data_IF_316605483442
#
_entry.id   IF_316605483442
#
_cell.length_a   1.000
_cell.length_b   1.000
_cell.length_c   1.000
_cell.angle_alpha   90.00
_cell.angle_beta   90.00
_cell.angle_gamma   90.00
#
_symmetry.space_group_name_H-M   'P 1'
#
loop_
_entity.id
_entity.type
_entity.pdbx_description
1 polymer ?
#
# COMPACT_ATOMS: atom_id res chain seq x y z
N UNK A 1 -4.27 29.95 12.23
CA UNK A 1 -3.67 29.34 11.17
C UNK A 1 -5.03 28.96 10.29
N UNK A 2 -5.76 29.05 10.02
CA UNK A 2 -6.37 28.61 8.82
C UNK A 2 -5.73 28.02 7.48
N UNK A 3 -5.81 26.68 7.33
CA UNK A 3 -4.94 26.27 6.18
C UNK A 3 -5.71 26.32 4.67
N UNK A 4 -5.27 27.36 3.84
CA UNK A 4 -6.00 27.54 2.46
C UNK A 4 -6.52 26.01 1.89
N UNK A 5 -7.30 25.26 1.44
CA UNK A 5 -7.82 24.55 1.14
C UNK A 5 -7.88 24.63 -0.37
N UNK A 6 -6.71 23.96 -0.79
CA UNK A 6 -6.45 23.66 -2.43
C UNK A 6 -7.51 23.45 -2.89
N UNK A 7 -8.12 23.99 -3.71
CA UNK A 7 -9.39 23.92 -4.88
C UNK A 7 -8.74 22.08 -5.45
N UNK A 8 -9.78 21.14 -5.60
CA UNK A 8 -9.83 20.14 -5.73
C UNK A 8 -9.52 19.71 -7.36
N UNK A 9 -10.04 20.53 -8.25
CA UNK A 9 -9.85 21.01 -9.80
C UNK A 9 -8.34 21.62 -10.12
N UNK A 10 -7.53 21.41 -9.42
CA UNK A 10 -6.37 22.09 -9.45
C UNK A 10 -5.32 20.97 -9.41
N UNK A 11 -5.25 19.39 -8.37
CA UNK A 11 -4.54 18.43 -8.29
C UNK A 11 -4.13 17.63 -9.79
N UNK A 12 -4.84 17.21 -10.45
CA UNK A 12 -4.50 16.68 -11.82
C UNK A 12 -3.41 17.78 -12.70
N UNK A 13 -3.17 18.97 -12.51
CA UNK A 13 -2.47 19.68 -13.34
C UNK A 13 -1.44 19.86 -12.69
N UNK A 14 -0.95 19.68 -11.17
CA UNK A 14 0.52 20.23 -10.29
C UNK A 14 1.34 18.98 -10.96
N UNK A 15 0.62 17.83 -11.31
CA UNK A 15 1.43 16.33 -12.34
C UNK A 15 2.37 17.14 -13.43
N UNK A 16 3.97 17.84 -12.94
CA UNK A 16 4.92 17.52 -13.77
C UNK A 16 5.14 16.30 -14.40
N UNK A 17 6.55 16.11 -14.66
CA UNK A 17 7.08 15.14 -15.44
C UNK A 17 7.09 14.22 -15.19
N UNK A 18 6.57 12.40 -15.09
CA UNK A 18 6.96 10.89 -14.33
C UNK A 18 8.92 11.29 -14.37
N UNK A 19 9.15 10.68 -12.85
CA UNK A 19 10.79 10.13 -13.48
C UNK A 19 11.41 9.91 -11.93
N UNK A 20 11.06 9.70 -10.78
CA UNK A 20 11.96 9.39 -9.55
C UNK A 20 12.05 8.30 -9.01
N UNK A 21 10.68 7.76 -8.90
CA UNK A 21 10.23 6.47 -8.33
C UNK A 21 9.45 5.62 -9.01
N UNK A 22 9.56 4.27 -8.66
CA UNK A 22 8.85 3.15 -9.42
C UNK A 22 8.80 2.05 -8.54
N UNK A 23 7.31 1.69 -8.77
CA UNK A 23 7.15 0.54 -7.75
C UNK A 23 7.12 -0.75 -9.19
N UNK A 24 7.97 -1.66 -8.98
CA UNK A 24 8.00 -2.74 -10.21
C UNK A 24 7.27 -3.84 -9.77
N UNK A 25 6.29 -4.94 -10.78
CA UNK A 25 5.66 -5.72 -10.13
C UNK A 25 5.72 -6.80 -11.18
N UNK A 26 6.08 -8.39 -10.90
CA UNK A 26 6.02 -9.27 -11.67
C UNK A 26 4.75 -10.05 -11.56
N UNK A 27 4.11 -10.09 -12.45
CA UNK A 27 2.57 -11.04 -12.67
C UNK A 27 2.53 -11.64 -14.19
N UNK A 28 1.84 -12.49 -14.40
CA UNK A 28 2.08 -14.05 -15.46
C UNK A 28 3.16 -13.58 -16.25
N UNK A 29 4.34 -13.79 -15.78
CA UNK A 29 5.45 -13.71 -16.79
C UNK A 29 5.91 -12.40 -17.25
N UNK A 30 5.20 -11.28 -17.18
CA UNK A 30 5.50 -9.43 -17.05
C UNK A 30 6.13 -8.95 -16.24
N UNK A 31 7.42 -8.86 -16.54
CA UNK A 31 7.59 -7.40 -15.55
C UNK A 31 6.97 -5.95 -15.83
N UNK A 32 5.91 -5.53 -14.70
CA UNK A 32 5.29 -4.27 -14.33
C UNK A 32 5.91 -3.46 -14.20
N UNK A 33 6.36 -2.05 -14.58
CA UNK A 33 6.65 -0.26 -13.81
C UNK A 33 5.44 0.41 -13.82
N UNK A 34 5.00 0.67 -12.48
CA UNK A 34 4.20 1.93 -12.59
C UNK A 34 5.27 2.87 -11.70
N UNK A 35 4.86 3.75 -12.31
CA UNK A 35 5.75 5.52 -12.27
C UNK A 35 5.22 5.86 -10.73
N UNK A 36 5.82 6.29 -9.82
CA UNK A 36 5.60 7.17 -8.55
C UNK A 36 5.93 8.78 -8.86
N UNK A 37 4.84 9.74 -8.70
CA UNK A 37 5.36 10.95 -8.65
C UNK A 37 5.18 11.53 -7.21
N UNK A 38 5.71 12.32 -6.38
CA UNK A 38 6.02 13.28 -5.19
C UNK A 38 4.71 14.28 -5.59
N UNK A 39 3.72 13.95 -4.63
CA UNK A 39 2.83 15.50 -4.44
C UNK A 39 2.60 16.03 -3.28
N UNK A 40 2.79 17.11 -3.16
CA UNK A 40 2.42 17.72 -1.65
C UNK A 40 1.12 17.75 -1.58
N UNK A 41 1.14 17.29 0.21
CA UNK A 41 -0.37 17.45 1.05
C UNK A 41 -0.27 18.70 1.93
N UNK A 42 -0.82 19.76 1.75
CA UNK A 42 -0.40 20.97 2.18
C UNK A 42 -1.78 20.92 3.36
N UNK A 43 -2.74 20.36 3.08
CA UNK A 43 -3.40 19.71 4.04
C UNK A 43 -2.76 19.30 5.39
N UNK A 44 -1.68 18.32 5.32
CA UNK A 44 -1.46 17.52 6.41
C UNK A 44 -0.17 18.13 6.42
N UNK A 45 1.23 19.18 6.05
CA UNK A 45 2.21 19.19 5.59
C UNK A 45 3.12 18.40 5.43
N UNK A 46 2.06 17.58 4.78
CA UNK A 46 3.45 16.22 4.33
C UNK A 46 3.31 16.10 2.76
N UNK A 47 4.34 14.95 2.14
CA UNK A 47 4.11 14.81 0.89
C UNK A 47 3.79 13.09 0.16
N UNK A 48 2.86 12.94 -0.27
CA UNK A 48 2.81 11.44 -0.54
C UNK A 48 3.54 11.09 -2.33
N UNK A 49 3.79 10.09 -2.40
CA UNK A 49 3.93 9.53 -3.73
C UNK A 49 3.07 8.62 -4.46
N UNK A 50 1.90 9.19 -5.13
CA UNK A 50 1.30 8.85 -5.84
C UNK A 50 1.55 8.07 -6.80
N UNK A 51 1.17 6.69 -7.65
CA UNK A 51 1.10 6.19 -8.15
C UNK A 51 0.66 6.55 -9.46
N UNK A 52 1.41 6.93 -10.47
CA UNK A 52 1.03 7.19 -12.17
C UNK A 52 1.41 5.98 -13.15
N UNK A 53 0.55 5.25 -13.66
CA UNK A 53 0.49 3.72 -13.91
C UNK A 53 0.96 4.52 -15.97
N UNK A 54 2.41 4.47 -15.88
CA UNK A 54 3.08 4.47 -17.20
C UNK A 54 3.04 2.88 -17.51
N UNK A 55 3.35 3.17 -19.02
CA UNK A 55 3.42 1.55 -19.48
C UNK A 55 4.58 0.61 -18.85
N UNK A 56 4.36 -0.77 -19.02
CA UNK A 56 5.32 -1.80 -18.51
C UNK A 56 6.97 -1.42 -19.43
N UNK A 57 8.04 -1.54 -19.04
CA UNK A 57 9.20 -1.76 -19.62
C UNK A 57 8.57 -3.31 -19.73
N UNK A 58 7.79 -3.58 -20.76
CA UNK A 58 7.88 -5.46 -20.99
C UNK A 58 8.96 -6.06 -21.02
N UNK A 59 10.12 -6.47 -20.04
CA UNK A 59 10.63 -6.97 -20.24
C UNK A 59 10.39 -8.58 -20.73
N UNK A 60 10.04 -8.68 -22.39
CA UNK A 60 9.53 -9.60 -22.92
C UNK A 60 10.99 -10.43 -23.12
N UNK A 61 10.69 -11.79 -22.04
CA UNK A 61 11.96 -13.07 -22.09
C UNK A 61 13.00 -12.87 -23.06
N UNK A 62 13.90 -12.84 -21.99
CA UNK A 62 15.71 -12.55 -22.61
C UNK A 62 16.14 -12.12 -23.78
N UNK A 63 15.46 -11.69 -24.79
CA UNK A 63 15.96 -11.43 -26.30
C UNK A 63 14.58 -10.69 -26.93
N UNK A 64 13.73 -9.90 -26.31
CA UNK A 64 13.43 -8.85 -27.17
C UNK A 64 13.62 -7.85 -25.98
N UNK A 65 14.76 -6.47 -26.43
CA UNK A 65 14.40 -5.49 -26.00
C UNK A 65 13.72 -4.52 -26.48
N UNK A 66 12.50 -4.33 -26.82
CA UNK A 66 11.56 -3.68 -27.09
C UNK A 66 10.77 -2.75 -25.89
N UNK A 67 10.78 -1.85 -25.16
CA UNK A 67 10.15 -1.38 -24.79
C UNK A 67 8.98 -0.59 -25.07
N UNK A 68 7.41 -1.05 -25.00
CA UNK A 68 6.16 -0.64 -25.72
C UNK A 68 6.14 0.93 -24.99
N UNK A 69 5.05 1.57 -26.35
CA UNK A 69 4.55 2.93 -25.88
C UNK A 69 4.29 3.00 -24.76
N UNK A 70 4.57 4.86 -23.89
CA UNK A 70 4.10 5.10 -23.14
C UNK A 70 3.04 5.36 -23.13
N UNK A 71 1.97 5.16 -22.51
CA UNK A 71 0.55 5.41 -22.33
C UNK A 71 0.27 5.99 -21.08
N UNK A 72 -0.31 6.84 -20.65
CA UNK A 72 -0.69 7.77 -19.53
C UNK A 72 -1.93 7.65 -18.76
N UNK A 73 -2.17 6.91 -17.76
CA UNK A 73 -3.16 6.46 -17.18
C UNK A 73 -3.50 7.44 -15.94
N UNK A 74 -5.09 7.97 -15.95
CA UNK A 74 -5.36 9.06 -15.24
C UNK A 74 -5.38 8.57 -13.51
N UNK A 75 -5.33 9.45 -12.82
CA UNK A 75 -5.34 9.35 -11.30
C UNK A 75 -6.58 8.76 -10.79
N UNK A 76 -6.37 8.01 -10.26
CA UNK A 76 -7.81 6.98 -9.80
C UNK A 76 -8.64 7.98 -8.93
N UNK A 77 -7.84 8.77 -7.83
CA UNK A 77 -8.25 9.84 -6.95
C UNK A 77 -8.51 11.03 -6.86
N UNK A 78 -8.57 12.40 -6.61
CA UNK A 78 -8.56 13.85 -6.21
C UNK A 78 -8.32 13.89 -5.07
N UNK A 79 -8.66 12.74 -4.13
CA UNK A 79 -8.67 13.00 -2.54
C UNK A 79 -7.06 13.40 -2.12
N UNK A 80 -6.63 14.08 -1.45
CA UNK A 80 -5.29 14.54 -0.72
C UNK A 80 -4.99 13.89 0.35
N UNK A 81 -5.69 12.84 0.73
CA UNK A 81 -5.70 11.88 1.90
C UNK A 81 -5.13 10.28 1.40
N UNK A 82 -5.74 10.11 0.20
CA UNK A 82 -5.31 8.82 -0.19
C UNK A 82 -3.99 8.37 -0.76
N UNK A 83 -3.72 7.38 -0.04
CA UNK A 83 -2.78 6.03 -0.04
C UNK A 83 -2.90 5.02 -1.10
N UNK A 84 -1.98 4.68 -1.71
CA UNK A 84 -1.99 3.48 -3.13
C UNK A 84 -0.93 2.58 -2.35
N UNK A 85 -1.56 1.62 -2.04
CA UNK A 85 -0.84 -0.18 -2.27
C UNK A 85 -1.17 -0.68 -3.74
N UNK A 86 -0.50 -0.72 -4.52
CA UNK A 86 -0.37 -2.05 -5.53
C UNK A 86 0.49 -3.36 -5.11
N UNK A 87 -0.47 -4.30 -5.35
CA UNK A 87 0.19 -5.55 -5.24
C UNK A 87 -0.54 -6.85 -6.53
N UNK A 88 0.24 -8.05 -6.75
CA UNK A 88 -0.72 -9.02 -6.91
C UNK A 88 -1.22 -10.03 -5.96
N UNK A 89 -2.16 -10.85 -6.74
CA UNK A 89 -3.05 -11.55 -6.53
C UNK A 89 -3.65 -12.32 -7.23
N UNK A 90 -3.63 -13.41 -7.13
CA UNK A 90 -4.32 -14.69 -8.03
C UNK A 90 -3.71 -14.41 -9.65
N UNK A 91 -3.11 -13.99 -9.86
CA UNK A 91 -2.37 -13.72 -11.60
C UNK A 91 -2.66 -12.23 -11.90
N UNK A 92 -3.51 -11.28 -11.01
CA UNK A 92 -4.16 -9.77 -11.04
C UNK A 92 -2.88 -8.98 -10.98
N UNK A 93 -3.25 -7.63 -10.96
CA UNK A 93 -2.42 -7.08 -10.27
C UNK A 93 -3.54 -5.70 -9.57
N UNK A 94 -3.44 -5.51 -8.52
CA UNK A 94 -4.73 -4.48 -8.14
C UNK A 94 -3.44 -3.36 -7.54
N UNK A 95 -4.56 -2.09 -6.75
CA UNK A 95 -4.49 -1.04 -6.35
C UNK A 95 -5.53 -1.08 -5.35
N UNK A 96 -5.11 -0.89 -3.78
CA UNK A 96 -5.82 -0.51 -2.96
C UNK A 96 -5.77 0.97 -2.60
N UNK A 97 -6.84 1.43 -2.25
CA UNK A 97 -6.57 3.28 -2.02
C UNK A 97 -7.34 2.95 -0.28
N UNK A 98 -6.39 3.86 0.00
CA UNK A 98 -6.95 3.85 1.63
C UNK A 98 -6.17 5.20 2.30
N UNK A 99 -6.40 5.55 3.44
CA UNK A 99 -6.09 6.84 3.79
C UNK A 99 -4.60 6.72 4.23
N UNK A 100 -3.73 8.17 4.32
CA UNK A 100 -2.45 8.22 4.64
C UNK A 100 -2.29 8.93 5.99
N UNK A 101 -3.71 9.56 6.45
CA UNK A 101 -3.79 9.82 7.88
C UNK A 101 -5.03 10.03 8.05
N UNK A 102 -5.34 9.42 9.74
CA UNK A 102 -6.22 9.24 10.59
C UNK A 102 -6.08 8.02 10.90
N UNK A 103 -7.74 7.22 11.22
CA UNK A 103 -8.08 5.93 11.52
C UNK A 103 -7.89 5.21 10.37
N UNK A 104 -6.87 3.82 10.34
CA UNK A 104 -6.76 3.43 9.18
C UNK A 104 -8.25 2.54 8.60
N UNK A 105 -8.14 2.97 7.44
CA UNK A 105 -9.23 3.02 6.48
C UNK A 105 -9.29 2.31 5.13
N UNK A 106 -10.19 2.20 4.41
CA UNK A 106 -10.34 1.56 3.16
C UNK A 106 -10.96 2.22 1.88
N UNK A 107 -10.56 2.76 0.93
CA UNK A 107 -11.69 3.27 0.24
C UNK A 107 -12.18 2.56 -1.36
N UNK A 108 -11.37 2.03 -1.82
CA UNK A 108 -11.87 1.26 -3.07
C UNK A 108 -10.70 0.33 -3.50
N UNK A 109 -10.72 -1.08 -4.24
CA UNK A 109 -9.72 -1.79 -4.62
C UNK A 109 -10.20 -1.65 -6.45
N UNK A 110 -9.16 -1.58 -6.64
CA UNK A 110 -9.03 -1.45 -8.18
C UNK A 110 -7.99 -2.70 -8.84
N UNK A 111 -8.49 -3.58 -10.20
CA UNK A 111 -7.40 -3.99 -10.63
C UNK A 111 -7.31 -3.51 -11.64
N UNK A 112 -5.69 -3.75 -12.58
CA UNK A 112 -5.44 -3.60 -13.74
C UNK A 112 -5.61 -4.47 -15.49
N UNK A 113 -6.56 -3.95 -16.08
CA UNK A 113 -6.37 -4.73 -17.50
C UNK A 113 -5.52 -4.55 -18.26
N UNK A 114 -4.49 -4.22 -17.88
CA UNK A 114 -3.57 -3.91 -18.44
C UNK A 114 -3.54 -2.37 -19.60
N UNK A 115 -4.36 -1.37 -19.76
CA UNK A 115 -4.82 -0.42 -19.88
C UNK A 115 -5.61 0.57 -19.54
N UNK A 116 -6.22 0.35 -18.29
CA UNK A 116 -6.61 1.41 -17.12
C UNK A 116 -6.54 -0.16 -15.84
N UNK A 117 -7.43 1.23 -14.53
CA UNK A 117 -7.25 0.77 -13.46
C UNK A 117 -8.84 0.35 -13.68
N UNK A 118 -9.83 -1.24 -13.09
CA UNK A 118 -11.26 -0.96 -13.47
C UNK A 118 -11.48 -0.84 -11.94
N UNK A 119 -12.66 -0.12 -11.23
CA UNK A 119 -12.85 -0.17 -10.04
C UNK A 119 -13.44 -1.94 -9.69
N UNK A 120 -13.25 -2.64 -8.42
CA UNK A 120 -13.51 -3.84 -8.07
C UNK A 120 -14.67 -3.74 -7.05
N UNK A 121 -14.62 -2.43 -6.02
CA UNK A 121 -15.32 -2.38 -5.32
C UNK A 121 -14.93 -0.97 -4.69
N UNK A 122 -16.04 0.11 -4.24
CA UNK A 122 -15.90 0.79 -3.46
C UNK A 122 -16.25 0.29 -2.13
N UNK A 123 -15.15 0.32 -1.17
CA UNK A 123 -15.50 0.27 0.36
C UNK A 123 -16.03 1.56 0.81
N UNK A 124 -16.86 1.37 2.24
CA UNK A 124 -17.28 3.06 3.27
C UNK A 124 -15.92 4.17 3.12
N UNK A 125 -16.46 4.93 2.64
CA UNK A 125 -15.58 5.65 2.77
C UNK A 125 -14.86 6.36 3.96
N UNK A 126 -13.31 6.29 4.06
CA UNK A 126 -12.91 6.75 5.22
C UNK A 126 -13.43 7.57 6.05
N UNK A 127 -13.82 7.27 7.39
CA UNK A 127 -14.13 8.34 8.33
C UNK A 127 -13.03 9.37 8.45
N UNK A 128 -12.88 10.49 8.05
CA UNK A 128 -11.91 11.51 7.97
C UNK A 128 -12.10 11.85 10.02
N UNK A 129 -11.18 10.88 10.49
CA UNK A 129 -10.22 10.91 11.69
C UNK A 129 -9.48 12.48 11.33
N UNK A 130 -10.22 13.46 12.91
CA UNK A 130 -9.16 14.48 13.29
C UNK A 130 -7.84 14.35 12.78
N UNK A 131 -7.38 12.92 13.45
CA UNK A 131 -5.54 12.40 13.94
C UNK A 131 -4.42 12.72 12.75
N UNK A 132 -3.80 13.70 13.12
CA UNK A 132 -2.36 14.54 12.02
C UNK A 132 -1.78 13.32 11.54
N UNK A 133 -1.77 11.68 12.80
CA UNK A 133 -0.75 10.92 13.09
C UNK A 133 -1.14 9.95 11.28
N UNK A 134 0.28 9.95 10.73
CA UNK A 134 0.33 9.15 9.34
C UNK A 134 0.39 7.70 9.65
N UNK A 135 0.14 7.07 8.96
CA UNK A 135 -0.15 5.75 8.93
C UNK A 135 0.99 5.38 8.02
N UNK A 136 1.64 4.19 8.36
CA UNK A 136 2.53 3.25 7.66
C UNK A 136 1.66 2.24 7.41
N UNK A 137 1.84 2.31 5.68
CA UNK A 137 0.97 0.63 5.54
C UNK A 137 2.03 -0.05 4.49
N UNK A 138 1.70 -1.28 5.21
CA UNK A 138 2.65 -2.75 4.20
C UNK A 138 1.73 -3.94 4.28
N UNK A 139 2.14 -4.68 3.42
CA UNK A 139 1.78 -6.03 2.81
C UNK A 139 2.53 -7.01 3.14
N UNK A 140 2.15 -7.55 3.50
CA UNK A 140 2.69 -9.53 3.39
C UNK A 140 1.91 -10.76 2.56
N UNK A 141 2.95 -10.86 1.79
CA UNK A 141 3.38 -11.73 0.94
C UNK A 141 3.23 -13.20 1.62
N UNK A 142 2.76 -14.69 0.90
CA UNK A 142 2.95 -16.05 1.10
C UNK A 142 1.12 -16.41 0.93
N UNK A 143 0.92 -17.53 1.28
CA UNK A 143 0.36 -18.58 0.94
C UNK A 143 -0.74 -18.22 2.53
N UNK A 144 -1.90 -17.18 2.29
CA UNK A 144 -2.74 -17.15 3.39
C UNK A 144 -4.06 -17.49 2.62
N UNK A 145 -4.58 -19.19 2.25
CA UNK A 145 -5.90 -19.10 1.71
C UNK A 145 -6.20 -18.60 0.46
N UNK A 146 -5.72 -17.64 -0.34
CA UNK A 146 -6.34 -16.76 -1.20
C UNK A 146 -6.33 -15.10 -0.82
N UNK A 147 -6.07 -15.46 0.72
CA UNK A 147 -6.36 -13.76 1.09
C UNK A 147 -5.09 -13.17 1.27
N UNK A 148 -4.99 -11.60 1.23
CA UNK A 148 -3.78 -10.72 1.14
C UNK A 148 -3.95 -10.38 2.98
N UNK A 149 -2.77 -9.92 3.37
CA UNK A 149 -2.31 -9.47 4.52
C UNK A 149 -2.11 -8.12 4.19
N UNK A 150 -2.81 -6.64 4.82
CA UNK A 150 -2.28 -5.46 4.83
C UNK A 150 -2.05 -5.38 6.39
N UNK A 151 -0.72 -4.43 6.53
CA UNK A 151 -0.73 -4.52 8.13
C UNK A 151 -0.54 -2.61 8.02
N UNK A 152 -1.58 -1.69 8.52
CA UNK A 152 -1.26 -0.18 8.96
C UNK A 152 -0.72 -0.05 10.25
N UNK A 153 0.17 1.00 10.55
CA UNK A 153 0.63 1.26 11.89
C UNK A 153 0.11 2.50 12.01
N UNK A 154 -0.85 2.76 12.67
CA UNK A 154 -0.97 3.48 13.52
C UNK A 154 -1.21 3.61 15.19
N UNK A 155 0.29 3.76 16.12
CA UNK A 155 0.23 3.82 17.46
C UNK A 155 0.48 2.41 17.23
N UNK A 156 -0.12 1.31 16.81
CA UNK A 156 -0.01 -0.50 17.01
C UNK A 156 -0.10 -0.52 15.90
N UNK A 157 0.19 -2.09 15.60
CA UNK A 157 0.26 -2.50 14.30
C UNK A 157 -1.58 -3.12 14.34
N UNK A 158 -2.17 -2.96 13.05
CA UNK A 158 -3.54 -3.78 12.69
C UNK A 158 -2.96 -4.04 11.63
N UNK A 159 -3.49 -5.65 11.53
CA UNK A 159 -3.31 -6.48 10.72
C UNK A 159 -4.70 -6.56 10.39
N UNK A 160 -4.75 -6.18 8.83
CA UNK A 160 -6.55 -6.23 8.07
C UNK A 160 -5.98 -7.98 7.11
N UNK A 161 -7.28 -8.23 6.83
CA UNK A 161 -7.75 -9.47 6.02
C UNK A 161 -8.21 -8.94 4.71
N UNK A 162 -7.40 -8.95 3.72
CA UNK A 162 -8.25 -8.59 2.40
C UNK A 162 -8.96 -9.61 1.68
N UNK A 163 -10.40 -10.10 1.68
CA UNK A 163 -10.40 -10.90 0.41
C UNK A 163 -10.63 -10.80 -0.91
N UNK A 164 -10.33 -11.13 -2.06
CA UNK A 164 -10.87 -11.06 -3.24
C UNK A 164 -11.25 -12.35 -3.93
N UNK A 165 -12.47 -12.09 -3.93
CA UNK A 165 -13.72 -13.31 -4.57
C UNK A 165 -13.87 -12.70 -6.07
N UNK A 166 -12.96 -12.48 -7.39
CA UNK A 166 -13.59 -11.92 -8.69
C UNK A 166 -14.00 -10.36 -8.48
N UNK A 167 -15.17 -10.65 -8.47
CA UNK A 167 -15.74 -9.18 -8.40
C UNK A 167 -16.50 -8.59 -6.67
N UNK A 168 -16.40 -9.37 -5.71
CA UNK A 168 -16.36 -9.15 -4.89
C UNK A 168 -15.23 -9.06 -3.52
N UNK A 169 -15.00 -8.10 -2.60
CA UNK A 169 -13.89 -8.23 -1.88
C UNK A 169 -14.28 -7.60 -0.58
N UNK A 170 -13.82 -8.47 0.95
CA UNK A 170 -14.10 -7.36 2.08
C UNK A 170 -12.34 -7.00 2.62
N UNK A 171 -12.89 -6.84 3.53
CA UNK A 171 -11.30 -6.10 4.43
C UNK A 171 -11.89 -6.24 5.65
N UNK A 172 -11.24 -7.07 6.82
CA UNK A 172 -11.40 -7.32 8.04
C UNK A 172 -10.25 -7.05 9.04
N UNK A 173 -10.47 -6.30 10.05
CA UNK A 173 -9.62 -6.09 11.06
C UNK A 173 -9.37 -7.61 11.94
N UNK A 174 -7.93 -8.74 11.48
CA UNK A 174 -7.97 -9.84 11.45
C UNK A 174 -7.43 -10.10 12.97
N UNK A 175 -6.02 -8.54 13.61
CA UNK A 175 -5.83 -8.73 14.42
C UNK A 175 -4.82 -7.22 14.92
N UNK A 176 -4.78 -7.50 16.27
CA UNK A 176 -3.75 -6.06 16.80
C UNK A 176 -3.22 -6.07 17.47
N UNK A 177 -1.71 -6.07 17.23
CA UNK A 177 -0.45 -5.95 17.52
C UNK A 177 -0.10 -4.96 18.94
N UNK A 178 -0.10 -5.65 19.91
CA UNK A 178 -0.59 -4.77 21.20
C UNK A 178 1.87 -4.42 20.99
N UNK A 179 1.30 -3.05 21.52
CA UNK A 179 2.48 -2.36 21.63
C UNK A 179 3.70 -2.75 22.32
N UNK A 180 3.20 -3.48 23.61
CA UNK A 180 4.23 -3.63 24.67
C UNK A 180 5.10 -5.08 23.77
N UNK A 181 4.36 -5.60 22.24
CA UNK A 181 5.06 -7.18 22.00
C UNK A 181 5.95 -6.31 21.00
N UNK A 182 6.39 -5.39 20.65
CA UNK A 182 7.47 -4.71 20.03
C UNK A 182 8.09 -3.59 20.82
N UNK A 183 9.69 -3.15 19.81
CA UNK A 183 10.20 -1.89 20.72
C UNK A 183 9.30 -0.48 19.86
N UNK A 184 9.36 0.69 20.81
CA UNK A 184 9.10 1.84 20.86
C UNK A 184 9.31 1.99 19.69
N UNK A 185 8.61 2.80 18.55
CA UNK A 185 8.95 3.00 17.12
C UNK A 185 9.15 2.39 16.28
N UNK A 186 8.32 1.02 16.28
CA UNK A 186 8.60 0.19 14.84
C UNK A 186 7.55 0.89 14.18
N UNK A 187 8.10 0.57 12.84
CA UNK A 187 7.30 0.65 11.81
C UNK A 187 7.09 -0.30 10.51
N UNK A 188 5.72 -0.87 9.78
CA UNK A 188 6.23 -2.10 9.28
C UNK A 188 6.90 -1.54 7.69
N UNK A 189 7.45 -2.81 7.22
CA UNK A 189 8.05 -2.79 5.94
C UNK A 189 7.32 -3.40 4.85
N UNK A 190 7.21 -4.78 5.66
CA UNK A 190 6.15 -5.99 4.96
C UNK A 190 6.52 -7.26 5.50
N UNK A 191 5.93 -8.15 5.13
CA UNK A 191 5.78 -9.89 6.03
C UNK A 191 5.68 -10.46 5.01
N UNK A 192 5.66 -11.54 5.50
CA UNK A 192 5.65 -12.84 4.76
C UNK A 192 4.19 -13.89 6.28
N UNK A 193 3.86 -14.52 5.01
CA UNK A 193 2.82 -15.60 5.86
C UNK A 193 3.23 -16.45 5.67
N UNK A 194 3.42 -17.69 6.37
CA UNK A 194 3.75 -18.94 6.39
C UNK A 194 2.87 -20.27 7.54
N UNK A 195 2.32 -20.81 6.95
CA UNK A 195 1.61 -21.70 7.25
C UNK A 195 0.23 -20.58 8.28
N UNK A 196 0.11 -20.76 9.24
CA UNK A 196 -0.93 -19.83 10.20
C UNK A 196 0.10 -18.82 10.86
N UNK A 197 1.45 -18.98 10.31
CA UNK A 197 2.41 -17.28 11.33
C UNK A 197 2.31 -16.32 10.17
N UNK A 198 1.96 -15.39 10.53
CA UNK A 198 2.85 -14.12 9.97
C UNK A 198 4.04 -13.40 10.45
N UNK A 199 4.74 -13.33 9.68
CA UNK A 199 6.33 -12.71 10.16
C UNK A 199 6.04 -11.25 9.60
N UNK A 200 6.34 -10.14 10.14
CA UNK A 200 5.90 -8.82 10.16
C UNK A 200 7.62 -8.20 10.25
N UNK A 201 8.30 -7.61 9.08
CA UNK A 201 9.91 -7.18 8.88
C UNK A 201 9.04 -5.50 9.34
N UNK A 202 10.06 -5.05 10.10
CA UNK A 202 9.94 -3.70 10.28
C UNK A 202 11.03 -2.68 10.89
N UNK A 203 11.36 -1.80 11.04
CA UNK A 203 12.23 -0.44 11.01
C UNK A 203 12.15 0.26 12.25
N UNK A 204 13.05 1.10 12.95
CA UNK A 204 12.77 2.03 13.98
C UNK A 204 13.13 3.42 13.58
N UNK A 205 11.97 3.91 13.98
CA UNK A 205 11.95 5.38 14.05
C UNK A 205 12.92 6.52 14.94
N UNK A 206 14.26 7.30 15.09
CA UNK A 206 15.11 7.74 16.08
C UNK A 206 15.52 8.73 14.98
N UNK A 207 16.90 9.24 15.39
CA UNK A 207 17.06 10.25 14.59
C UNK A 207 17.22 10.31 12.94
N UNK A 208 17.14 8.97 12.40
CA UNK A 208 16.76 8.23 11.19
C UNK A 208 16.01 6.97 11.18
N UNK A 209 16.06 6.32 9.77
CA UNK A 209 15.80 5.40 9.79
C UNK A 209 16.12 4.07 10.11
N UNK A 210 16.13 3.14 10.74
CA UNK A 210 16.87 2.04 11.07
C UNK A 210 15.93 0.79 10.67
N UNK A 211 16.62 -0.37 9.38
CA UNK A 211 15.79 -1.56 9.11
C UNK A 211 15.94 -2.57 10.50
N UNK A 212 15.66 -3.27 11.14
CA UNK A 212 15.60 -4.38 12.10
C UNK A 212 15.98 -5.78 10.82
N UNK A 213 16.92 -5.81 10.37
CA UNK A 213 17.24 -6.88 9.42
C UNK A 213 17.35 -8.54 9.97
N UNK A 214 17.10 -8.50 10.99
CA UNK A 214 17.44 -9.70 12.29
C UNK A 214 16.22 -9.61 12.94
N UNK A 215 15.36 -8.71 13.21
CA UNK A 215 14.29 -9.43 14.32
C UNK A 215 12.74 -9.10 13.26
N UNK A 216 11.96 -9.53 13.83
CA UNK A 216 10.53 -9.94 13.45
C UNK A 216 9.40 -9.83 14.23
N UNK A 217 8.20 -9.47 14.17
CA UNK A 217 7.18 -9.54 14.94
C UNK A 217 6.52 -10.74 14.39
N UNK A 218 6.01 -11.80 15.11
CA UNK A 218 5.93 -12.58 14.97
C UNK A 218 4.18 -12.92 14.87
N UNK A 219 3.21 -13.18 14.86
CA UNK A 219 1.63 -13.43 14.39
C UNK A 219 1.46 -14.44 14.15
N UNK A 220 1.01 -15.39 15.38
CA UNK A 220 0.33 -16.29 15.30
C UNK A 220 -1.00 -16.42 14.95
N UNK A 221 -1.80 -16.25 13.42
CA UNK A 221 -3.01 -15.95 12.48
C UNK A 221 -4.63 -16.46 13.47
N UNK A 222 -4.00 -17.60 14.01
CA UNK A 222 -5.39 -18.59 14.89
C UNK A 222 -5.61 -17.88 16.04
N UNK A 223 -4.57 -18.01 16.81
CA UNK A 223 -4.42 -18.16 18.28
C UNK A 223 -4.33 -16.28 18.71
N UNK A 224 -3.61 -15.54 17.80
CA UNK A 224 -3.48 -14.17 18.13
C UNK A 224 -2.61 -13.64 18.74
N UNK A 225 -1.67 -14.93 19.00
CA UNK A 225 -0.62 -14.26 20.24
C UNK A 225 0.65 -13.59 18.88
N UNK A 226 1.48 -13.13 19.58
CA UNK A 226 2.33 -12.11 19.30
C UNK A 226 3.54 -12.09 20.30
N UNK A 227 4.64 -12.27 19.10
CA UNK A 227 5.78 -12.37 20.03
C UNK A 227 7.00 -11.67 18.85
N UNK A 228 8.05 -10.94 19.90
CA UNK A 228 9.21 -10.68 19.15
C UNK A 228 10.16 -11.97 18.38
N UNK A 229 10.61 -11.75 17.67
CA UNK A 229 11.48 -13.05 17.24
C UNK A 229 12.85 -12.42 16.46
N UNK A 230 14.26 -13.37 16.61
CA UNK A 230 15.50 -13.05 15.97
C UNK A 230 16.09 -14.07 14.90
#
# INVERSE_FOLDING_TARGET
MSFEITPVDNFKNLVGEATDYHTTIFNNGKLWKFSRKFVDQPAFNWGHRVHFALSPTTLKRRNSRRASSIFKVPAITSEENEYEIIFTHDGHIYLLLTNAFGEPAFSSLHRWNENSWETVIEFQPPYAGESRSHIYWAIADGNNKGDKIIIGDLQKFQVYRLKIDGTSSSIDLEHTVAKESYFTSACPLGGIVTGDTLFISFGVHGCGFRWENNRFIKVHLVTKETEEVQ
#
